data_IF_904655094845
#
_entry.id   IF_904655094845
#
_cell.length_a   1.000
_cell.length_b   1.000
_cell.length_c   1.000
_cell.angle_alpha   90.00
_cell.angle_beta   90.00
_cell.angle_gamma   90.00
#
_symmetry.space_group_name_H-M   'P 1'
#
loop_
_entity.id
_entity.type
_entity.pdbx_description
1 polymer ?
#
# COMPACT_ATOMS: atom_id res chain seq x y z
N UNK A 1 -15.03 20.87 -20.42
CA UNK A 1 -14.66 21.64 -19.18
C UNK A 1 -15.54 21.34 -17.98
N UNK A 2 -15.73 19.75 -18.13
CA UNK A 2 -17.29 19.54 -17.14
C UNK A 2 -16.69 18.08 -16.83
N UNK A 3 -16.32 17.55 -17.66
CA UNK A 3 -15.40 15.96 -17.52
C UNK A 3 -14.17 16.08 -16.61
N UNK A 4 -12.98 16.86 -17.22
CA UNK A 4 -11.99 17.17 -15.94
C UNK A 4 -12.37 17.54 -14.73
N UNK A 5 -13.39 17.93 -14.50
CA UNK A 5 -13.67 18.67 -12.95
C UNK A 5 -14.25 17.90 -12.21
N UNK A 6 -14.93 16.89 -12.78
CA UNK A 6 -15.60 15.92 -11.73
C UNK A 6 -14.38 14.69 -12.02
N UNK A 7 -13.79 14.55 -12.68
CA UNK A 7 -12.66 13.63 -12.51
C UNK A 7 -12.16 14.23 -11.78
N UNK A 8 -11.82 15.43 -11.08
CA UNK A 8 -10.66 15.88 -10.06
C UNK A 8 -11.30 15.81 -8.60
N UNK A 9 -12.81 15.72 -8.73
CA UNK A 9 -13.50 14.84 -7.51
C UNK A 9 -12.99 13.16 -7.11
N UNK A 10 -12.63 12.57 -7.89
CA UNK A 10 -12.63 11.62 -7.39
C UNK A 10 -11.38 10.82 -7.23
N UNK A 11 -10.12 10.92 -6.23
CA UNK A 11 -8.84 10.04 -6.47
C UNK A 11 -8.85 8.86 -7.10
N UNK A 12 -8.65 8.86 -8.30
CA UNK A 12 -8.08 7.58 -9.04
C UNK A 12 -6.70 7.19 -8.95
N UNK A 13 -5.77 6.12 -7.92
CA UNK A 13 -4.81 5.94 -7.70
C UNK A 13 -3.61 5.61 -8.90
N UNK A 14 -4.14 5.01 -9.62
CA UNK A 14 -3.26 3.88 -11.22
C UNK A 14 -3.14 5.39 -12.11
N UNK A 15 -4.18 6.60 -12.30
CA UNK A 15 -4.38 7.84 -13.16
C UNK A 15 -3.03 8.89 -12.23
N UNK A 16 -3.09 8.77 -10.94
CA UNK A 16 -2.18 9.53 -10.66
C UNK A 16 -1.04 8.64 -10.89
N UNK A 17 -0.72 7.35 -10.64
CA UNK A 17 0.71 7.15 -10.83
C UNK A 17 0.97 6.98 -12.23
N UNK A 18 0.69 7.24 -13.67
CA UNK A 18 0.46 7.06 -14.56
C UNK A 18 0.97 8.55 -15.17
N UNK A 19 0.26 9.58 -14.25
CA UNK A 19 0.86 10.83 -14.59
C UNK A 19 1.97 10.84 -13.88
N UNK A 20 2.14 10.95 -12.66
CA UNK A 20 3.71 10.81 -12.07
C UNK A 20 4.92 10.31 -13.06
N UNK A 21 4.44 9.14 -13.25
CA UNK A 21 5.39 8.49 -14.20
C UNK A 21 6.00 8.95 -15.53
N UNK A 22 4.86 9.83 -16.50
CA UNK A 22 4.65 10.41 -17.50
C UNK A 22 5.20 11.83 -17.09
N UNK A 23 4.94 12.35 -16.01
CA UNK A 23 5.73 13.56 -16.27
C UNK A 23 7.42 13.24 -15.40
N UNK A 24 7.94 12.61 -15.08
CA UNK A 24 9.13 11.72 -14.82
C UNK A 24 9.83 11.59 -15.86
N UNK A 25 9.02 10.72 -17.21
CA UNK A 25 9.71 10.45 -17.87
C UNK A 25 10.20 11.97 -19.05
N UNK A 26 9.26 12.90 -18.81
CA UNK A 26 9.26 13.63 -19.72
C UNK A 26 10.25 14.88 -19.49
N UNK A 27 10.82 14.67 -17.62
CA UNK A 27 11.48 15.39 -16.90
C UNK A 27 12.98 15.08 -17.20
N UNK A 28 13.59 13.59 -17.59
CA UNK A 28 14.56 12.85 -17.85
C UNK A 28 14.85 13.21 -18.92
N UNK A 29 13.74 13.35 -20.18
CA UNK A 29 14.14 13.53 -21.49
C UNK A 29 14.72 15.05 -21.88
N UNK A 30 13.53 15.91 -21.45
CA UNK A 30 14.20 17.37 -21.74
C UNK A 30 15.58 17.75 -20.56
N UNK A 31 15.69 16.92 -19.98
CA UNK A 31 17.42 16.59 -18.95
C UNK A 31 18.40 16.13 -19.78
N UNK A 32 18.31 15.65 -20.99
CA UNK A 32 19.25 14.75 -21.78
C UNK A 32 19.46 12.83 -21.04
N UNK A 33 18.70 12.44 -20.14
CA UNK A 33 19.06 11.95 -19.25
C UNK A 33 18.37 10.51 -19.81
N UNK A 34 18.63 9.28 -19.55
CA UNK A 34 18.12 8.14 -20.35
C UNK A 34 17.65 6.95 -19.68
N UNK A 35 18.33 6.89 -18.10
CA UNK A 35 17.89 6.45 -17.43
C UNK A 35 16.95 6.32 -16.46
N UNK A 36 15.36 6.22 -16.48
CA UNK A 36 13.97 6.59 -16.57
C UNK A 36 13.53 5.64 -15.31
N UNK A 37 13.29 4.76 -14.70
CA UNK A 37 12.83 4.48 -13.25
C UNK A 37 13.18 5.29 -12.17
N UNK A 38 14.53 6.06 -11.58
CA UNK A 38 14.76 6.29 -10.49
C UNK A 38 14.18 8.26 -10.81
N UNK A 39 14.12 8.46 -12.26
CA UNK A 39 14.06 9.92 -12.31
C UNK A 39 11.91 9.93 -12.23
N UNK A 40 10.93 9.34 -12.32
CA UNK A 40 9.78 9.42 -11.80
C UNK A 40 9.36 9.35 -10.36
N UNK A 41 10.29 8.63 -9.47
CA UNK A 41 10.15 8.29 -8.39
C UNK A 41 10.76 9.53 -7.65
N UNK A 42 11.71 10.08 -8.14
CA UNK A 42 12.41 11.49 -7.79
C UNK A 42 11.55 12.53 -7.66
N UNK A 43 11.06 12.87 -8.82
CA UNK A 43 10.30 14.11 -9.39
C UNK A 43 9.27 14.60 -8.53
N UNK A 44 8.67 14.23 -7.65
CA UNK A 44 7.53 14.59 -6.96
C UNK A 44 7.79 15.28 -5.65
N UNK A 45 8.82 14.53 -5.35
CA UNK A 45 9.31 14.72 -3.72
C UNK A 45 10.57 16.41 -3.80
N UNK A 46 11.24 16.17 -5.13
CA UNK A 46 11.98 17.75 -5.28
C UNK A 46 11.15 18.61 -5.57
N UNK A 47 10.21 18.41 -5.91
CA UNK A 47 9.41 19.83 -6.72
C UNK A 47 8.30 20.11 -5.51
N UNK A 48 7.90 19.43 -4.93
CA UNK A 48 6.59 19.24 -3.84
C UNK A 48 7.85 20.27 -2.49
N UNK A 49 9.17 19.66 -2.26
CA UNK A 49 10.27 20.28 -1.10
C UNK A 49 10.39 21.85 -1.88
N UNK A 50 10.53 22.05 -2.96
CA UNK A 50 10.61 23.36 -3.48
C UNK A 50 10.03 24.08 -3.36
N UNK A 51 8.40 23.65 -3.61
CA UNK A 51 7.12 24.47 -3.68
C UNK A 51 6.91 24.63 -2.39
N UNK A 52 7.16 24.09 -1.40
CA UNK A 52 7.22 24.50 0.18
C UNK A 52 8.23 25.10 0.76
N UNK A 53 9.45 24.90 0.00
CA UNK A 53 10.25 26.04 0.32
C UNK A 53 9.98 27.62 0.03
N UNK A 54 8.86 27.56 -0.95
CA UNK A 54 8.51 29.37 -1.19
C UNK A 54 9.32 29.21 -2.79
N UNK A 55 9.84 28.61 -3.52
CA UNK A 55 9.90 28.65 -5.28
C UNK A 55 8.99 29.12 -5.76
N UNK A 56 8.90 29.84 -6.74
CA UNK A 56 8.19 29.71 -8.02
C UNK A 56 8.04 28.56 -8.91
N UNK A 57 7.35 27.91 -9.54
CA UNK A 57 7.13 26.75 -9.99
C UNK A 57 8.44 26.49 -11.38
N UNK A 58 8.56 27.94 -11.70
CA UNK A 58 9.92 27.77 -12.78
C UNK A 58 11.19 27.52 -12.10
N UNK A 59 11.43 28.18 -10.87
CA UNK A 59 12.86 27.81 -9.99
C UNK A 59 12.34 26.29 -9.22
N UNK A 60 11.36 25.78 -8.89
CA UNK A 60 11.34 23.98 -8.86
C UNK A 60 11.43 23.28 -9.57
N UNK A 61 10.65 23.39 -10.79
CA UNK A 61 11.36 22.67 -12.59
C UNK A 61 12.72 22.65 -12.31
N UNK A 62 13.18 23.83 -12.08
CA UNK A 62 14.93 23.84 -12.38
C UNK A 62 15.44 22.74 -11.48
N UNK A 63 15.64 23.20 -10.29
CA UNK A 63 16.16 22.94 -9.17
C UNK A 63 15.13 21.00 -8.97
N UNK A 64 14.41 20.89 -9.35
CA UNK A 64 14.41 19.76 -10.07
C UNK A 64 14.95 18.57 -10.42
N UNK A 65 14.99 19.19 -11.97
CA UNK A 65 15.73 18.73 -12.65
C UNK A 65 17.38 18.45 -12.40
N UNK A 66 17.89 19.59 -12.12
CA UNK A 66 19.00 19.70 -11.59
C UNK A 66 20.00 18.86 -10.66
N UNK A 67 18.43 18.76 -9.38
CA UNK A 67 18.75 17.64 -8.64
C UNK A 67 18.76 15.86 -8.73
N UNK A 68 18.09 15.86 -9.57
CA UNK A 68 17.94 14.39 -10.45
C UNK A 68 19.55 14.23 -11.34
N UNK A 69 19.16 15.05 -12.17
CA UNK A 69 20.84 15.36 -12.77
C UNK A 69 22.00 15.22 -12.05
N UNK A 70 22.51 15.37 -10.47
CA UNK A 70 23.36 15.31 -9.89
C UNK A 70 23.25 14.32 -9.17
N UNK A 71 21.85 13.74 -8.71
CA UNK A 71 21.53 12.31 -8.01
C UNK A 71 22.24 11.47 -8.80
N UNK A 72 21.91 10.99 -10.41
CA UNK A 72 22.23 10.12 -11.69
C UNK A 72 23.87 10.24 -11.96
N UNK A 73 24.18 11.73 -11.63
CA UNK A 73 26.12 11.93 -11.95
C UNK A 73 26.74 10.90 -10.43
N UNK A 74 26.07 11.31 -9.60
CA UNK A 74 26.49 10.67 -8.00
C UNK A 74 26.50 8.81 -8.65
N UNK A 75 25.37 8.42 -8.31
CA UNK A 75 24.94 7.18 -8.84
C UNK A 75 26.40 6.33 -9.85
N UNK A 76 26.44 6.96 -11.01
CA UNK A 76 27.55 6.59 -12.19
C UNK A 76 29.04 6.76 -11.35
N UNK A 77 29.50 8.30 -10.40
CA UNK A 77 30.20 7.77 -9.80
C UNK A 77 30.41 6.26 -8.65
N UNK A 78 29.58 6.26 -8.02
CA UNK A 78 29.48 4.90 -7.23
C UNK A 78 29.34 3.38 -7.65
N UNK A 79 29.00 3.14 -8.93
CA UNK A 79 29.04 2.04 -9.69
C UNK A 79 30.52 1.61 -10.26
N UNK A 80 31.59 2.98 -9.69
CA UNK A 80 33.00 2.43 -10.16
C UNK A 80 33.66 1.84 -8.50
N UNK A 81 32.61 2.19 -7.47
CA UNK A 81 33.68 1.89 -6.02
C UNK A 81 32.45 1.52 -4.87
N UNK A 82 33.48 0.34 -4.22
CA UNK A 82 32.66 0.03 -2.91
C UNK A 82 32.54 1.16 -1.85
N UNK A 83 31.60 2.14 -1.77
CA UNK A 83 31.51 3.09 -1.01
C UNK A 83 29.71 2.61 -0.47
N UNK A 84 29.88 2.13 0.80
CA UNK A 84 28.34 2.72 1.10
C UNK A 84 27.64 3.84 1.72
N UNK A 85 26.74 4.29 0.62
CA UNK A 85 26.63 5.85 0.13
C UNK A 85 25.25 6.10 0.55
N UNK A 86 24.63 6.09 1.92
CA UNK A 86 22.94 5.92 1.98
C UNK A 86 22.06 5.84 1.71
N UNK A 87 20.95 6.13 1.77
CA UNK A 87 19.86 6.05 1.12
C UNK A 87 19.60 6.94 0.05
N UNK A 88 19.15 6.51 -1.46
CA UNK A 88 18.86 7.31 -2.56
C UNK A 88 18.59 8.81 -2.14
N UNK A 89 17.03 8.69 -1.26
CA UNK A 89 16.10 9.76 -0.41
C UNK A 89 16.75 10.51 0.17
N UNK A 90 17.84 10.25 0.65
CA UNK A 90 18.84 10.90 1.69
C UNK A 90 19.76 11.92 1.00
N UNK A 91 20.55 11.06 0.11
CA UNK A 91 21.31 11.74 -1.24
C UNK A 91 20.93 12.87 -1.78
N UNK A 92 19.42 12.78 -2.68
CA UNK A 92 18.89 13.45 -3.30
C UNK A 92 18.13 14.81 -2.30
N UNK A 93 17.53 14.75 -1.13
CA UNK A 93 17.53 15.20 -0.12
C UNK A 93 18.73 16.36 0.09
N UNK A 94 19.72 15.92 0.44
CA UNK A 94 20.74 17.03 0.48
C UNK A 94 21.14 17.57 -0.66
N UNK A 95 21.63 17.04 -1.77
CA UNK A 95 21.85 17.49 -3.27
C UNK A 95 20.59 18.71 -3.56
N UNK A 96 19.70 18.63 -3.12
CA UNK A 96 18.38 19.34 -3.38
C UNK A 96 18.89 20.70 -2.27
N UNK A 97 18.69 20.25 -1.16
CA UNK A 97 19.56 21.74 -0.37
C UNK A 97 20.67 22.35 -0.85
N UNK A 98 21.74 21.63 -0.75
CA UNK A 98 22.91 21.96 -1.38
C UNK A 98 22.02 23.52 -2.99
N UNK A 99 21.70 22.40 -3.66
CA UNK A 99 21.65 23.51 -4.76
C UNK A 99 20.54 24.56 -4.94
N UNK A 100 19.76 24.46 -3.96
CA UNK A 100 18.51 25.44 -3.44
C UNK A 100 19.58 26.52 -3.12
N UNK A 101 20.44 26.41 -1.86
CA UNK A 101 21.18 27.16 -0.81
C UNK A 101 22.12 28.06 -2.39
N UNK A 102 22.89 27.27 -2.71
CA UNK A 102 23.77 28.18 -3.62
C UNK A 102 22.99 28.85 -4.78
N UNK A 103 21.43 28.98 -4.72
CA UNK A 103 20.72 29.54 -5.63
C UNK A 103 20.36 30.53 -5.23
N UNK A 104 20.29 30.75 -3.62
CA UNK A 104 19.78 31.78 -2.90
C UNK A 104 20.42 32.82 -3.01
N UNK A 105 22.03 32.25 -2.57
CA UNK A 105 23.34 32.72 -2.32
C UNK A 105 23.91 33.45 -3.54
N UNK A 106 23.79 33.27 -4.41
CA UNK A 106 24.47 33.92 -5.81
C UNK A 106 23.35 34.37 -7.21
N UNK A 107 22.21 34.22 -6.85
CA UNK A 107 20.56 34.52 -7.77
C UNK A 107 20.74 33.15 -9.02
N UNK A 108 19.32 32.77 -8.67
CA UNK A 108 18.74 32.06 -9.35
C UNK A 108 19.40 31.89 -11.03
N UNK A 109 19.56 33.32 -11.97
CA UNK A 109 19.95 33.68 -12.90
C UNK A 109 21.03 33.05 -13.39
N UNK A 110 22.01 33.07 -12.71
CA UNK A 110 23.38 32.73 -12.47
C UNK A 110 23.56 31.25 -12.40
N UNK A 111 22.64 30.48 -11.86
CA UNK A 111 22.90 28.98 -11.40
C UNK A 111 22.32 28.03 -12.10
N UNK A 112 20.78 28.29 -12.64
CA UNK A 112 19.71 27.69 -13.46
C UNK A 112 19.87 27.50 -14.66
N UNK A 113 20.37 26.33 -15.05
CA UNK A 113 20.16 26.06 -16.67
C UNK A 113 19.09 26.69 -17.06
N UNK A 114 19.24 27.39 -18.40
CA UNK A 114 17.77 27.99 -19.02
C UNK A 114 17.29 26.97 -20.05
N UNK A 115 15.99 26.94 -19.23
CA UNK A 115 14.92 26.06 -20.56
C UNK A 115 13.99 27.01 -20.89
N UNK A 116 14.16 27.03 -22.11
CA UNK A 116 13.25 27.16 -22.94
C UNK A 116 11.43 27.09 -23.02
N UNK A 117 11.03 26.15 -22.17
CA UNK A 117 9.81 25.58 -22.09
C UNK A 117 9.72 24.99 -20.56
N UNK A 118 9.55 25.56 -19.32
CA UNK A 118 8.67 25.16 -18.05
C UNK A 118 7.46 24.34 -18.77
N UNK A 119 7.38 23.19 -18.76
CA UNK A 119 6.52 22.03 -19.33
C UNK A 119 5.13 22.41 -18.60
N UNK A 120 3.84 22.81 -19.58
CA UNK A 120 3.04 22.92 -19.43
C UNK A 120 1.74 21.53 -18.59
N UNK A 121 2.43 20.99 -17.40
CA UNK A 121 2.07 19.79 -17.03
C UNK A 121 2.11 20.08 -15.34
N UNK A 122 2.02 21.11 -15.12
CA UNK A 122 2.01 21.03 -13.06
C UNK A 122 0.40 20.52 -12.92
N UNK A 123 -0.06 20.88 -13.79
CA UNK A 123 -1.73 21.19 -13.65
C UNK A 123 -2.14 19.96 -13.28
N UNK A 124 -1.07 18.99 -13.62
CA UNK A 124 -1.77 17.30 -13.22
C UNK A 124 -1.68 16.55 -12.11
N UNK A 125 -0.34 17.36 -11.38
CA UNK A 125 -0.50 16.74 -10.03
C UNK A 125 -0.18 17.92 -9.00
N UNK A 126 -1.06 19.15 -9.21
CA UNK A 126 -1.30 20.25 -8.47
C UNK A 126 -2.30 19.21 -6.97
N UNK A 127 -3.21 18.58 -7.97
CA UNK A 127 -4.52 18.15 -6.08
C UNK A 127 -3.41 17.33 -5.46
N UNK A 128 -2.45 16.59 -6.55
CA UNK A 128 -1.57 15.68 -5.15
C UNK A 128 -0.51 16.31 -3.86
N UNK A 129 -0.09 17.61 -4.70
CA UNK A 129 1.08 18.71 -4.12
C UNK A 129 0.48 19.38 -3.15
N UNK A 130 -1.13 19.64 -3.19
CA UNK A 130 -2.00 20.30 -1.97
C UNK A 130 -2.45 19.44 -1.03
N UNK A 131 -2.85 18.32 -1.37
CA UNK A 131 -3.28 17.43 -0.36
C UNK A 131 -1.49 16.63 0.85
N UNK A 132 -0.54 17.03 -0.20
CA UNK A 132 0.61 16.37 0.53
C UNK A 132 1.63 17.71 1.37
N UNK A 133 1.14 18.99 0.37
CA UNK A 133 2.19 19.96 1.42
C UNK A 133 1.43 20.79 2.04
N UNK A 134 0.23 20.25 2.44
CA UNK A 134 -0.82 20.78 3.09
C UNK A 134 -0.46 20.81 4.95
N UNK A 135 0.07 21.98 5.88
CA UNK A 135 0.53 21.94 7.17
C UNK A 135 1.50 20.86 6.94
N UNK A 136 2.58 20.92 6.71
CA UNK A 136 4.07 20.54 6.41
C UNK A 136 4.88 21.17 6.86
N UNK A 137 5.90 21.10 7.35
CA UNK A 137 7.48 21.33 6.82
C UNK A 137 7.63 20.96 5.20
N UNK A 138 9.09 21.60 4.73
CA UNK A 138 9.50 21.29 3.87
C UNK A 138 10.03 20.07 3.56
N UNK A 139 10.38 19.77 4.50
CA UNK A 139 11.27 18.75 4.95
C UNK A 139 10.31 17.25 4.93
N UNK A 140 9.01 17.41 5.35
CA UNK A 140 7.64 16.03 5.57
C UNK A 140 7.16 15.58 4.31
N UNK A 141 7.33 17.32 3.63
CA UNK A 141 6.41 17.11 2.40
C UNK A 141 7.25 15.93 1.36
N UNK A 142 8.59 16.43 1.60
CA UNK A 142 9.86 15.94 0.57
C UNK A 142 9.56 13.83 0.91
N UNK A 143 9.69 14.24 2.27
CA UNK A 143 9.54 12.16 2.50
C UNK A 143 8.51 11.96 2.49
N UNK A 144 7.21 12.57 2.63
CA UNK A 144 5.55 12.00 2.42
C UNK A 144 5.64 12.12 0.51
N UNK A 145 6.13 12.92 -0.55
CA UNK A 145 6.17 12.51 -1.66
C UNK A 145 6.72 11.75 -2.19
N UNK A 146 7.94 11.49 -1.26
CA UNK A 146 9.11 10.46 -2.01
C UNK A 146 8.24 8.88 -1.56
N UNK A 147 8.04 8.52 -0.79
CA UNK A 147 6.96 8.10 0.18
C UNK A 147 5.59 7.35 -0.94
N UNK A 148 4.85 8.03 -1.53
CA UNK A 148 3.86 7.91 -2.46
C UNK A 148 4.27 7.86 -3.26
N UNK A 149 5.21 7.94 -4.28
CA UNK A 149 5.80 7.90 -5.41
C UNK A 149 6.32 6.54 -5.34
N UNK A 150 6.80 5.92 -3.83
CA UNK A 150 7.31 4.30 -3.96
C UNK A 150 6.36 3.80 -4.30
N UNK A 151 5.53 3.45 -3.73
CA UNK A 151 4.12 2.93 -3.40
C UNK A 151 2.93 3.43 -4.70
N UNK A 152 3.12 4.09 -5.53
CA UNK A 152 2.63 4.30 -6.47
C UNK A 152 3.30 3.42 -8.24
N UNK A 153 4.60 3.67 -7.91
CA UNK A 153 5.04 2.94 -9.05
C UNK A 153 5.04 1.01 -8.68
N UNK A 154 4.50 0.78 -7.32
CA UNK A 154 4.71 -0.40 -7.10
C UNK A 154 3.82 -1.13 -7.06
N UNK A 155 2.48 0.01 -7.42
CA UNK A 155 1.22 -0.35 -8.04
C UNK A 155 0.89 -0.33 -9.45
N UNK A 156 1.47 0.33 -10.18
CA UNK A 156 1.55 0.05 -11.89
C UNK A 156 2.32 -1.24 -12.23
N UNK A 157 3.39 -1.39 -11.45
CA UNK A 157 4.18 -2.80 -11.63
C UNK A 157 3.72 -3.87 -11.50
N UNK A 158 2.86 -3.86 -10.20
CA UNK A 158 1.63 -5.03 -9.98
C UNK A 158 0.44 -5.30 -11.18
N UNK A 159 0.02 -4.45 -11.00
CA UNK A 159 -0.76 -3.65 -12.39
C UNK A 159 0.18 -4.90 -13.49
N UNK A 160 0.71 -4.17 -14.08
CA UNK A 160 1.34 -4.99 -15.46
C UNK A 160 1.99 -6.33 -15.23
N UNK A 161 2.23 -6.53 -14.13
CA UNK A 161 2.89 -8.21 -13.71
C UNK A 161 1.61 -9.03 -13.75
N UNK A 162 0.36 -8.58 -13.14
CA UNK A 162 -1.10 -9.12 -12.87
C UNK A 162 -1.53 -9.78 -14.00
N UNK A 163 -2.01 -8.36 -15.65
CA UNK A 163 -2.06 -8.67 -16.86
C UNK A 163 -0.94 -9.35 -18.03
N UNK A 164 0.02 -9.42 -17.32
CA UNK A 164 1.07 -10.11 -18.37
C UNK A 164 0.85 -11.60 -17.98
N UNK A 165 0.12 -12.15 -16.36
CA UNK A 165 0.44 -13.24 -16.01
C UNK A 165 -1.35 -13.65 -16.42
N UNK A 166 -2.15 -13.38 -16.83
CA UNK A 166 -3.28 -13.36 -17.12
C UNK A 166 -4.52 -13.66 -16.05
N UNK A 167 -3.97 -12.53 -14.89
CA UNK A 167 -4.50 -12.53 -13.32
C UNK A 167 -5.35 -10.88 -13.68
N UNK A 168 -6.26 -11.39 -14.90
CA UNK A 168 -6.94 -9.31 -14.60
C UNK A 168 -7.58 -9.18 -13.53
N UNK A 169 -8.68 -10.21 -13.42
CA UNK A 169 -9.50 -10.70 -12.54
C UNK A 169 -9.54 -10.65 -11.21
N UNK A 170 -7.85 -10.85 -10.64
CA UNK A 170 -8.02 -10.02 -9.69
C UNK A 170 -7.24 -9.30 -9.18
N UNK A 171 -6.84 -8.39 -10.15
CA UNK A 171 -6.26 -6.88 -10.06
C UNK A 171 -7.83 -6.09 -10.28
N UNK A 172 -8.86 -6.19 -10.94
CA UNK A 172 -9.68 -5.78 -10.81
C UNK A 172 -10.80 -5.43 -9.47
N UNK A 173 -10.48 -6.78 -8.84
CA UNK A 173 -11.32 -7.10 -7.54
C UNK A 173 -10.66 -6.18 -6.96
N UNK A 174 -9.26 -6.39 -6.69
CA UNK A 174 -8.28 -5.13 -5.93
C UNK A 174 -7.91 -3.77 -5.84
N UNK A 175 -8.18 -3.18 -7.54
CA UNK A 175 -8.32 -2.31 -7.46
C UNK A 175 -9.74 -1.73 -7.04
N UNK A 176 -10.78 -2.54 -7.33
CA UNK A 176 -12.48 -1.80 -7.18
C UNK A 176 -12.28 -2.02 -5.47
N UNK A 177 -12.27 -3.23 -4.71
CA UNK A 177 -12.38 -2.95 -3.70
C UNK A 177 -11.58 -2.50 -2.14
N UNK A 178 -10.06 -2.64 -2.90
CA UNK A 178 -8.88 -1.95 -2.06
C UNK A 178 -8.48 -0.44 -2.23
N UNK A 179 -8.25 -0.38 -3.57
CA UNK A 179 -7.48 0.68 -3.82
C UNK A 179 -8.68 1.93 -4.15
N UNK A 180 -9.68 1.51 -5.12
CA UNK A 180 -10.46 3.00 -4.86
C UNK A 180 -11.16 3.04 -3.98
N UNK A 181 -11.69 2.27 -3.22
CA UNK A 181 -12.14 2.49 -1.61
C UNK A 181 -11.43 2.93 -0.62
N UNK A 182 -10.39 2.32 -0.33
CA UNK A 182 -9.46 3.07 0.67
C UNK A 182 -9.09 4.52 0.17
N UNK A 183 -8.78 4.83 -1.23
CA UNK A 183 -8.41 6.39 -2.02
C UNK A 183 -9.31 7.50 -2.35
N UNK A 184 -10.27 6.70 -2.60
CA UNK A 184 -11.64 7.77 -2.84
C UNK A 184 -12.29 8.20 -1.53
N UNK A 185 -12.44 7.29 -0.49
CA UNK A 185 -13.04 7.26 0.59
C UNK A 185 -14.50 6.86 0.17
N UNK A 186 -14.90 5.94 -0.97
CA UNK A 186 -16.13 5.61 -1.40
C UNK A 186 -16.32 4.21 -0.73
N UNK A 187 -17.75 3.71 -0.02
CA UNK A 187 -17.95 2.08 0.30
C UNK A 187 -17.09 1.09 -0.49
N UNK A 188 -16.83 0.03 -0.08
CA UNK A 188 -16.18 -0.90 -1.22
C UNK A 188 -17.30 -1.41 -1.76
N UNK A 189 -16.86 -1.77 -3.08
CA UNK A 189 -17.64 -2.46 -4.10
C UNK A 189 -18.44 -3.35 -3.49
N UNK A 190 -19.47 -3.93 -2.92
CA UNK A 190 -20.15 -5.10 -2.91
C UNK A 190 -19.66 -6.12 -4.02
N UNK A 191 -19.48 -7.57 -3.44
CA UNK A 191 -19.24 -8.73 -4.37
C UNK A 191 -20.13 -8.92 -4.97
N UNK A 192 -21.57 -8.89 -4.77
CA UNK A 192 -22.73 -9.33 -4.89
C UNK A 192 -22.27 -8.85 -6.52
N UNK A 193 -21.81 -7.44 -6.93
CA UNK A 193 -21.60 -7.00 -8.76
C UNK A 193 -20.47 -7.18 -8.96
N UNK A 194 -19.51 -7.71 -8.38
CA UNK A 194 -17.91 -8.01 -8.82
C UNK A 194 -17.94 -9.26 -9.27
N UNK A 195 -18.28 -10.27 -8.37
CA UNK A 195 -18.52 -11.81 -8.73
C UNK A 195 -19.14 -12.09 -9.99
N UNK A 196 -20.43 -11.51 -10.40
CA UNK A 196 -21.07 -11.39 -11.80
C UNK A 196 -20.43 -10.97 -12.72
N UNK A 197 -19.34 -9.74 -12.63
CA UNK A 197 -18.88 -9.03 -13.50
C UNK A 197 -17.40 -9.95 -13.95
N UNK A 198 -16.52 -10.51 -13.43
CA UNK A 198 -15.81 -11.21 -13.77
C UNK A 198 -15.70 -12.44 -13.17
N UNK A 199 -16.96 -13.20 -13.33
CA UNK A 199 -17.06 -14.51 -13.19
C UNK A 199 -16.46 -15.46 -12.38
N UNK A 200 -16.56 -14.61 -11.26
CA UNK A 200 -16.03 -15.20 -9.64
C UNK A 200 -16.84 -16.08 -8.94
N UNK A 201 -16.70 -17.24 -8.41
CA UNK A 201 -17.71 -18.32 -8.15
C UNK A 201 -18.27 -17.62 -6.30
N UNK A 202 -17.72 -17.29 -5.32
CA UNK A 202 -18.04 -16.85 -4.33
C UNK A 202 -17.16 -15.81 -3.97
N UNK A 203 -17.58 -15.11 -2.73
CA UNK A 203 -16.88 -14.59 -2.11
C UNK A 203 -15.12 -14.71 -1.42
N UNK A 204 -15.28 -16.35 -1.19
CA UNK A 204 -14.28 -16.96 -0.40
C UNK A 204 -13.14 -16.93 -1.87
N UNK A 205 -13.40 -17.27 -2.76
CA UNK A 205 -12.32 -17.22 -3.97
C UNK A 205 -12.36 -15.85 -4.29
N UNK A 206 -12.59 -15.16 -4.07
CA UNK A 206 -12.50 -13.40 -4.42
C UNK A 206 -11.73 -13.05 -3.08
N UNK A 207 -11.74 -13.27 -1.85
CA UNK A 207 -10.83 -12.70 -1.30
C UNK A 207 -9.29 -13.63 -1.08
N UNK A 208 -9.34 -14.66 -2.12
CA UNK A 208 -8.20 -15.27 -2.04
C UNK A 208 -7.39 -14.32 -3.21
N UNK A 209 -8.40 -14.62 -4.16
CA UNK A 209 -7.54 -13.63 -4.93
C UNK A 209 -6.95 -11.90 -4.57
N UNK A 210 -7.47 -11.47 -3.98
CA UNK A 210 -7.37 -10.43 -3.41
C UNK A 210 -5.96 -10.69 -2.58
N UNK A 211 -6.06 -11.31 -1.79
CA UNK A 211 -4.69 -11.72 -0.80
C UNK A 211 -4.08 -11.95 -1.34
N UNK A 212 -4.16 -12.52 -2.73
CA UNK A 212 -2.20 -12.76 -3.66
C UNK A 212 -2.45 -11.65 -4.31
N UNK A 213 -3.03 -10.49 -4.74
CA UNK A 213 -2.52 -9.86 -5.34
C UNK A 213 -2.08 -8.81 -4.68
N UNK A 214 -2.56 -8.19 -3.10
CA UNK A 214 -1.61 -7.27 -1.92
C UNK A 214 -0.34 -7.90 -1.76
N UNK A 215 -0.19 -9.43 -1.63
CA UNK A 215 0.78 -9.69 -1.53
C UNK A 215 1.91 -9.37 -2.53
N UNK A 216 1.36 -9.81 -3.60
CA UNK A 216 2.31 -9.36 -5.62
C UNK A 216 2.71 -7.53 -4.94
N UNK A 217 1.93 -6.91 -4.48
CA UNK A 217 1.90 -5.86 -4.06
C UNK A 217 3.14 -5.08 -3.26
N UNK A 218 2.88 -5.84 -2.16
CA UNK A 218 3.64 -6.07 -0.80
C UNK A 218 5.26 -6.09 -1.27
N UNK A 219 5.48 -7.05 -1.91
CA UNK A 219 6.67 -7.48 -2.61
C UNK A 219 7.11 -6.45 -3.56
N UNK A 220 6.10 -6.18 -4.05
CA UNK A 220 6.56 -5.22 -5.34
C UNK A 220 7.00 -4.12 -4.66
N UNK A 221 6.48 -3.18 -3.40
CA UNK A 221 6.71 -2.15 -2.70
C UNK A 221 8.49 -2.60 -2.07
N UNK A 222 8.52 -3.68 -1.60
CA UNK A 222 9.74 -4.21 -1.09
C UNK A 222 10.92 -4.19 -2.46
N UNK A 223 10.81 -4.26 -3.46
CA UNK A 223 11.25 -4.62 -4.71
C UNK A 223 11.83 -3.40 -4.88
N UNK A 224 10.89 -2.20 -5.25
CA UNK A 224 11.11 -1.17 -5.87
C UNK A 224 11.97 -0.24 -4.59
N UNK A 225 11.65 0.25 -2.98
CA UNK A 225 12.80 0.27 -1.96
C UNK A 225 14.12 -0.59 -2.39
N UNK A 226 14.40 -1.44 -2.45
CA UNK A 226 15.54 -2.25 -2.58
C UNK A 226 16.39 -1.62 -3.63
N UNK A 227 15.61 -1.13 -4.83
CA UNK A 227 16.22 -0.56 -5.62
C UNK A 227 16.84 0.97 -5.40
N UNK A 228 16.30 1.57 -4.28
CA UNK A 228 17.14 2.29 -4.03
C UNK A 228 17.93 2.62 -2.41
N UNK A 229 18.18 1.65 -2.09
CA UNK A 229 19.22 1.41 -1.05
C UNK A 229 20.73 0.60 -1.44
N UNK A 230 21.30 0.92 -0.63
CA UNK A 230 22.44 0.33 -1.41
C UNK A 230 22.61 -1.32 -0.61
N UNK A 231 21.84 -1.72 0.53
CA UNK A 231 22.28 -2.67 1.21
C UNK A 231 20.71 -3.48 1.45
N UNK A 232 20.40 -4.37 1.14
CA UNK A 232 19.19 -5.17 1.58
C UNK A 232 18.51 -5.18 3.17
N UNK A 233 19.98 -5.16 4.14
CA UNK A 233 19.46 -4.44 5.43
C UNK A 233 18.96 -3.11 5.70
N UNK A 234 18.84 -2.37 4.66
CA UNK A 234 18.43 -1.32 4.59
C UNK A 234 16.72 -0.76 4.99
N UNK A 235 16.59 -1.82 3.69
CA UNK A 235 15.02 -2.28 3.39
C UNK A 235 13.88 -1.77 4.15
N UNK A 236 14.17 -2.82 5.51
CA UNK A 236 13.19 -2.87 6.72
C UNK A 236 13.29 -1.37 7.03
N UNK A 237 14.00 -0.74 7.28
CA UNK A 237 14.22 0.43 8.03
C UNK A 237 13.79 1.34 7.39
N UNK A 238 13.99 1.72 5.80
CA UNK A 238 13.35 2.67 5.05
C UNK A 238 11.79 2.42 4.94
N UNK A 239 11.23 1.12 4.74
CA UNK A 239 9.74 0.95 4.83
C UNK A 239 9.55 1.56 5.95
N UNK A 240 10.13 1.28 7.42
CA UNK A 240 9.34 2.12 8.25
C UNK A 240 9.78 3.96 9.18
N UNK A 241 10.70 3.96 8.00
CA UNK A 241 10.61 5.49 7.64
C UNK A 241 9.59 6.26 6.94
N UNK A 242 9.42 5.61 5.67
CA UNK A 242 8.08 5.80 4.83
C UNK A 242 6.78 5.87 5.93
N UNK A 243 6.38 4.41 6.11
CA UNK A 243 5.31 4.62 6.66
C UNK A 243 4.93 5.59 7.96
N UNK A 244 5.72 5.96 8.45
CA UNK A 244 5.69 7.23 9.50
C UNK A 244 5.83 8.20 8.99
N UNK A 245 6.33 9.26 7.64
CA UNK A 245 6.16 10.07 6.81
C UNK A 245 4.68 9.96 6.20
N UNK A 246 4.54 8.73 6.12
CA UNK A 246 2.86 8.85 5.53
C UNK A 246 2.00 8.77 6.50
N UNK A 247 2.07 8.57 7.72
CA UNK A 247 1.57 8.39 9.30
C UNK A 247 0.53 9.44 9.43
N UNK A 248 -1.00 9.55 9.31
CA UNK A 248 -1.70 10.71 9.66
C UNK A 248 -2.08 11.56 8.57
N UNK A 249 -1.81 11.53 7.56
CA UNK A 249 -1.54 12.37 6.38
C UNK A 249 -3.45 12.06 5.54
N UNK A 250 -4.22 12.93 5.89
CA UNK A 250 -5.34 13.39 5.17
C UNK A 250 -5.89 12.06 4.12
N UNK A 251 -5.58 12.38 2.70
CA UNK A 251 -5.83 11.43 1.58
C UNK A 251 -5.12 10.35 1.61
N UNK A 252 -3.87 10.76 2.25
CA UNK A 252 -2.76 9.61 2.04
C UNK A 252 -2.06 8.30 2.79
N UNK A 253 -3.43 8.78 3.97
CA UNK A 253 -3.47 7.34 5.03
C UNK A 253 -3.89 5.94 4.15
N UNK A 254 -4.59 6.06 3.37
CA UNK A 254 -4.84 5.27 2.06
C UNK A 254 -3.61 4.28 1.79
N UNK A 255 -2.39 5.41 1.15
CA UNK A 255 -0.87 4.93 0.70
C UNK A 255 -0.26 4.17 1.31
N UNK A 256 -0.65 4.84 3.02
CA UNK A 256 0.55 4.18 4.37
C UNK A 256 0.06 2.50 4.45
N UNK A 257 -1.48 2.25 3.94
CA UNK A 257 -1.75 0.73 4.49
C UNK A 257 -1.16 -0.41 3.61
N UNK A 258 -1.01 -0.23 2.66
CA UNK A 258 0.19 -1.00 1.72
C UNK A 258 1.33 -1.22 2.18
N UNK A 259 2.32 0.37 2.80
CA UNK A 259 3.01 -0.06 3.29
C UNK A 259 3.73 -1.00 4.63
N UNK A 260 2.19 -1.37 5.32
CA UNK A 260 2.49 -1.70 6.68
C UNK A 260 2.12 -3.00 6.23
N UNK A 261 1.51 -3.62 5.04
CA UNK A 261 1.61 -5.20 4.31
C UNK A 261 2.91 -5.32 3.85
N UNK A 262 4.00 -4.57 3.38
CA UNK A 262 5.56 -4.82 2.87
C UNK A 262 5.97 -4.52 4.08
N UNK A 263 6.09 -4.51 4.95
CA UNK A 263 6.25 -4.43 6.30
C UNK A 263 5.96 -6.26 6.76
N UNK A 264 5.26 -6.22 6.95
CA UNK A 264 4.96 -8.13 7.16
C UNK A 264 5.15 -9.20 6.26
N UNK A 265 4.91 -8.79 4.86
CA UNK A 265 5.00 -10.32 3.68
C UNK A 265 5.87 -11.41 4.10
N UNK A 266 6.85 -10.85 4.50
CA UNK A 266 8.04 -11.50 4.69
C UNK A 266 8.10 -12.16 6.04
N UNK A 267 8.32 -11.75 7.23
CA UNK A 267 7.91 -12.02 8.45
C UNK A 267 6.85 -12.74 9.00
N UNK A 268 5.20 -12.64 8.69
CA UNK A 268 4.33 -13.20 9.41
C UNK A 268 3.22 -13.37 8.20
N UNK A 269 3.66 -13.86 6.87
CA UNK A 269 2.64 -14.25 5.74
C UNK A 269 0.89 -14.66 6.29
N UNK A 270 1.40 -15.51 7.12
CA UNK A 270 -0.28 -15.88 7.93
C UNK A 270 -0.21 -14.65 8.80
N UNK A 271 -0.13 -13.98 9.31
CA UNK A 271 -0.93 -13.46 10.04
C UNK A 271 -1.75 -12.14 9.30
N UNK A 272 -0.67 -11.39 8.17
CA UNK A 272 -1.09 -10.83 6.92
C UNK A 272 -2.49 -11.47 6.11
N UNK A 273 -2.17 -12.35 5.73
CA UNK A 273 -3.81 -13.33 5.35
C UNK A 273 -4.34 -12.90 5.89
N UNK A 274 -4.75 -13.49 6.97
CA UNK A 274 -5.60 -13.41 7.89
C UNK A 274 -6.35 -11.96 8.51
N UNK A 275 -4.94 -11.34 8.20
CA UNK A 275 -6.15 -9.54 8.56
C UNK A 275 -6.34 -8.90 7.38
N UNK A 276 -5.53 -9.17 6.59
CA UNK A 276 -6.23 -8.92 5.13
C UNK A 276 -7.76 -9.37 4.85
N UNK A 277 -8.33 -10.48 5.05
CA UNK A 277 -9.62 -11.29 4.97
C UNK A 277 -10.51 -10.36 5.86
N UNK A 278 -10.06 -9.85 7.30
CA UNK A 278 -10.42 -9.32 8.19
C UNK A 278 -10.83 -7.76 7.57
N UNK A 279 -9.80 -7.30 7.18
CA UNK A 279 -9.84 -5.77 5.91
C UNK A 279 -10.85 -6.28 5.36
N UNK A 280 -10.64 -6.88 4.50
CA UNK A 280 -12.27 -6.59 3.13
C UNK A 280 -13.43 -7.22 3.75
N UNK A 281 -13.71 -7.39 4.69
CA UNK A 281 -14.67 -7.73 5.51
C UNK A 281 -15.59 -6.83 6.01
N UNK A 282 -14.89 -5.99 6.95
CA UNK A 282 -15.50 -5.04 7.41
C UNK A 282 -14.58 -3.77 7.80
N UNK A 283 -13.55 -3.52 7.35
CA UNK A 283 -12.30 -2.72 7.40
C UNK A 283 -11.88 -2.30 8.55
N UNK A 284 -11.50 -3.58 9.49
CA UNK A 284 -11.22 -3.56 10.85
C UNK A 284 -9.30 -4.59 10.24
N UNK A 285 -7.95 -3.21 10.98
CA UNK A 285 -6.91 -3.42 10.53
C UNK A 285 -6.28 -5.29 11.22
N UNK A 286 -6.57 -5.68 11.84
CA UNK A 286 -6.48 -6.94 12.23
C UNK A 286 -7.95 -8.16 12.56
N UNK A 287 -7.54 -9.12 12.69
CA UNK A 287 -8.26 -10.54 13.15
C UNK A 287 -8.91 -10.01 14.38
N UNK A 288 -8.14 -9.46 15.14
CA UNK A 288 -8.56 -9.79 16.86
C UNK A 288 -9.65 -8.55 16.87
N UNK A 289 -9.69 -7.32 16.27
CA UNK A 289 -10.54 -6.09 16.42
C UNK A 289 -11.73 -6.65 15.47
N UNK A 290 -11.41 -7.36 14.62
CA UNK A 290 -12.85 -7.89 13.83
C UNK A 290 -14.08 -8.82 14.74
N UNK A 291 -13.26 -9.93 15.24
CA UNK A 291 -13.91 -10.42 16.12
C UNK A 291 -14.55 -10.04 17.56
N UNK A 292 -13.94 -8.82 18.14
CA UNK A 292 -13.81 -8.06 18.94
C UNK A 292 -15.28 -7.35 19.17
N UNK A 293 -15.20 -6.39 18.14
CA UNK A 293 -16.17 -6.23 17.70
C UNK A 293 -17.72 -5.83 17.45
N UNK A 294 -18.12 -7.52 18.09
CA UNK A 294 -19.14 -7.52 17.31
C UNK A 294 -19.87 -7.93 15.96
N UNK A 295 -19.42 -8.13 15.31
CA UNK A 295 -19.35 -8.43 13.50
C UNK A 295 -20.62 -9.08 13.31
N UNK A 296 -21.48 -8.69 12.11
CA UNK A 296 -22.97 -9.00 11.93
C UNK A 296 -22.72 -10.79 11.60
N UNK A 297 -24.04 -11.07 11.09
CA UNK A 297 -24.33 -12.81 11.02
C UNK A 297 -23.90 -12.96 9.77
N UNK A 298 -23.61 -11.93 8.67
CA UNK A 298 -23.63 -11.92 7.68
C UNK A 298 -21.70 -11.81 7.39
N UNK A 299 -21.14 -10.95 8.29
CA UNK A 299 -20.25 -10.89 8.45
C UNK A 299 -19.35 -12.13 8.60
N UNK A 300 -19.93 -12.72 9.60
CA UNK A 300 -19.29 -14.15 10.76
C UNK A 300 -19.36 -15.22 9.03
N UNK A 301 -20.78 -15.26 8.37
CA UNK A 301 -20.81 -16.17 7.13
C UNK A 301 -19.57 -15.83 6.53
N UNK A 302 -19.19 -14.71 5.57
CA UNK A 302 -18.09 -14.51 4.85
C UNK A 302 -16.76 -15.04 5.21
N UNK A 303 -16.63 -14.29 7.05
CA UNK A 303 -15.02 -14.81 7.25
C UNK A 303 -15.49 -16.40 7.47
N UNK A 304 -16.16 -16.96 7.96
CA UNK A 304 -16.59 -18.64 7.99
C UNK A 304 -15.92 -19.17 6.91
N UNK A 305 -16.38 -18.18 5.75
CA UNK A 305 -15.92 -19.01 3.83
C UNK A 305 -14.85 -18.37 3.48
N UNK A 306 -14.49 -17.63 4.44
CA UNK A 306 -12.73 -17.04 3.45
C UNK A 306 -11.72 -18.12 4.29
N UNK A 307 -12.11 -18.13 5.64
CA UNK A 307 -10.88 -19.02 6.72
C UNK A 307 -11.51 -20.17 6.32
N UNK A 308 -12.53 -20.87 5.82
CA UNK A 308 -12.26 -22.17 5.34
C UNK A 308 -11.56 -22.31 4.11
N UNK A 309 -11.59 -21.79 3.02
CA UNK A 309 -11.08 -21.44 2.05
C UNK A 309 -9.22 -21.06 2.20
N UNK A 310 -9.11 -20.46 3.24
CA UNK A 310 -7.75 -20.54 3.43
C UNK A 310 -6.93 -21.54 4.13
N UNK A 311 -8.23 -22.51 4.90
CA UNK A 311 -7.80 -23.57 5.53
C UNK A 311 -7.06 -24.10 5.11
N UNK A 312 -8.00 -24.81 3.76
CA UNK A 312 -7.58 -25.85 2.53
C UNK A 312 -6.59 -25.70 1.33
N UNK A 313 -6.69 -23.89 0.88
CA UNK A 313 -6.02 -23.88 0.11
C UNK A 313 -5.03 -22.61 -0.22
N UNK A 314 -4.91 -22.50 1.73
CA UNK A 314 -3.54 -21.34 2.26
C UNK A 314 -2.24 -21.87 1.18
N UNK A 315 -1.68 -20.95 0.79
CA UNK A 315 -0.56 -21.26 -0.21
C UNK A 315 0.71 -21.23 0.68
N UNK A 316 1.09 -20.82 1.66
CA UNK A 316 2.48 -20.71 2.59
C UNK A 316 1.96 -21.69 3.42
N UNK A 317 1.66 -22.91 3.22
CA UNK A 317 2.28 -24.19 3.83
C UNK A 317 1.53 -24.28 5.18
N UNK A 318 2.02 -24.72 5.86
CA UNK A 318 1.19 -25.56 7.49
C UNK A 318 0.57 -24.69 8.18
N UNK A 319 1.59 -23.35 8.07
CA UNK A 319 1.18 -22.50 9.19
C UNK A 319 -0.50 -21.58 9.16
N UNK A 320 -0.42 -21.04 7.71
CA UNK A 320 -1.31 -20.44 6.94
C UNK A 320 -2.64 -21.29 7.09
N UNK A 321 -2.79 -22.38 6.50
CA UNK A 321 -3.86 -23.18 6.85
C UNK A 321 -4.31 -23.57 8.41
N UNK A 322 -3.22 -23.94 9.30
CA UNK A 322 -4.04 -23.62 10.62
C UNK A 322 -4.22 -22.60 11.52
N UNK A 323 -3.95 -21.81 11.00
CA UNK A 323 -4.69 -20.19 11.25
C UNK A 323 -5.59 -20.55 10.83
N UNK A 324 -6.02 -20.38 9.63
CA UNK A 324 -6.94 -20.16 8.52
C UNK A 324 -8.12 -21.47 9.40
N UNK A 325 -7.86 -22.50 10.20
CA UNK A 325 -8.61 -23.64 10.28
C UNK A 325 -9.23 -22.92 11.95
N UNK A 326 -8.27 -22.51 12.58
CA UNK A 326 -9.03 -21.94 13.90
C UNK A 326 -9.84 -20.41 13.86
N UNK A 327 -9.42 -19.71 12.97
CA UNK A 327 -10.05 -18.29 12.53
C UNK A 327 -11.56 -18.83 11.99
N UNK A 328 -11.59 -19.98 11.23
CA UNK A 328 -12.68 -20.43 10.76
C UNK A 328 -13.64 -20.98 11.97
N UNK A 329 -13.02 -21.35 12.90
CA UNK A 329 -14.01 -22.01 14.27
C UNK A 329 -14.22 -20.72 15.31
N UNK A 330 -13.26 -19.38 14.74
CA UNK A 330 -13.59 -18.57 15.79
C UNK A 330 -14.77 -17.55 15.21
N UNK A 331 -14.99 -17.76 14.02
CA UNK A 331 -16.38 -17.21 13.13
C UNK A 331 -17.39 -18.16 13.87
N UNK A 332 -17.43 -19.39 13.67
CA UNK A 332 -18.79 -20.31 14.50
C UNK A 332 -19.19 -19.87 15.52
N UNK A 333 -17.53 -19.99 16.57
CA UNK A 333 -17.91 -19.31 17.78
C UNK A 333 -18.05 -18.52 18.38
N UNK A 334 -18.25 -16.87 17.40
CA UNK A 334 -18.33 -15.98 17.91
C UNK A 334 -19.96 -15.56 16.75
N UNK A 335 -20.82 -16.07 16.07
CA UNK A 335 -22.02 -16.36 15.25
C UNK A 335 -23.09 -17.30 16.79
N UNK A 336 -22.20 -18.05 17.43
CA UNK A 336 -23.41 -18.90 18.44
C UNK A 336 -23.12 -17.69 19.54
N UNK A 337 -22.43 -17.00 20.08
CA UNK A 337 -22.28 -16.76 21.30
C UNK A 337 -22.33 -14.99 21.35
N UNK A 338 -22.81 -14.28 20.28
CA UNK A 338 -23.21 -13.02 19.87
C UNK A 338 -24.30 -13.29 19.53
N UNK A 339 -24.86 -14.22 18.65
CA UNK A 339 -25.64 -13.82 17.94
C UNK A 339 -26.82 -15.19 17.96
N UNK A 340 -26.44 -16.16 18.75
CA UNK A 340 -27.26 -17.42 19.16
C UNK A 340 -27.05 -18.37 18.04
N UNK A 341 -26.43 -17.94 16.69
CA UNK A 341 -26.71 -18.94 15.42
C UNK A 341 -26.05 -19.74 15.09
N UNK A 342 -26.40 -21.03 14.91
CA UNK A 342 -25.43 -21.78 14.17
C UNK A 342 -25.79 -21.69 12.62
N UNK A 343 -23.72 -21.56 12.47
CA UNK A 343 -23.57 -20.96 11.00
C UNK A 343 -22.66 -22.32 10.67
N UNK A 344 -22.81 -23.47 11.21
CA UNK A 344 -22.02 -24.72 11.04
C UNK A 344 -22.78 -26.16 11.03
N UNK A 345 -22.55 -26.68 9.86
CA UNK A 345 -23.30 -28.42 9.54
C UNK A 345 -22.42 -29.40 10.24
N UNK A 346 -21.43 -28.84 11.09
CA UNK A 346 -20.66 -30.19 11.65
C UNK A 346 -21.33 -30.42 13.30
N UNK A 347 -21.24 -31.60 13.78
CA UNK A 347 -21.93 -31.97 14.79
C UNK A 347 -21.40 -31.60 16.46
N UNK A 348 -22.33 -31.52 17.10
CA UNK A 348 -21.59 -31.14 18.86
C UNK A 348 -20.40 -31.10 19.20
N UNK A 349 -20.21 -32.45 19.03
CA UNK A 349 -18.49 -33.54 19.10
C UNK A 349 -17.62 -32.56 18.68
N UNK A 350 -17.96 -32.76 17.35
CA UNK A 350 -17.01 -31.89 16.38
C UNK A 350 -16.61 -30.61 16.39
N UNK A 351 -17.62 -29.91 16.88
CA UNK A 351 -17.73 -28.57 17.51
C UNK A 351 -16.39 -28.13 19.05
N UNK A 352 -17.01 -28.87 19.98
CA UNK A 352 -16.33 -29.36 20.67
C UNK A 352 -14.99 -29.97 21.08
N UNK A 353 -14.26 -30.67 19.97
CA UNK A 353 -13.24 -30.75 20.04
C UNK A 353 -12.39 -29.64 18.93
N UNK A 354 -13.05 -29.05 18.50
CA UNK A 354 -12.99 -27.86 17.31
C UNK A 354 -12.34 -26.90 18.28
N UNK A 355 -13.72 -26.23 19.43
CA UNK A 355 -13.15 -25.24 20.08
C UNK A 355 -12.45 -25.41 21.10
N UNK A 356 -12.30 -26.64 22.03
CA UNK A 356 -11.18 -27.49 22.98
C UNK A 356 -9.71 -26.67 22.38
N UNK A 357 -9.60 -27.22 20.71
CA UNK A 357 -8.17 -26.86 20.57
C UNK A 357 -8.15 -25.77 20.21
N UNK A 358 -9.18 -25.00 19.57
CA UNK A 358 -8.60 -23.30 19.95
C UNK A 358 -8.30 -22.87 21.04
N UNK A 359 -9.10 -23.16 22.26
CA UNK A 359 -8.62 -22.50 23.79
C UNK A 359 -7.47 -22.89 23.77
N UNK A 360 -6.59 -23.69 23.45
CA UNK A 360 -5.13 -24.56 23.62
C UNK A 360 -4.38 -23.99 23.29
N UNK A 361 -4.50 -23.16 21.88
CA UNK A 361 -3.95 -22.47 20.57
C UNK A 361 -3.26 -21.67 21.20
N UNK A 362 -1.82 -21.65 21.66
CA UNK A 362 -1.15 -20.00 22.44
C UNK A 362 -0.51 -19.32 21.51
N UNK A 363 -0.89 -19.84 19.76
CA UNK A 363 -0.60 -18.55 18.88
C UNK A 363 -2.02 -17.90 18.58
N UNK A 364 -3.08 -17.94 19.06
CA UNK A 364 -4.31 -17.26 18.70
C UNK A 364 -4.28 -16.21 19.77
N UNK A 365 -4.64 -15.24 20.09
CA UNK A 365 -4.91 -14.14 20.84
C UNK A 365 -5.90 -14.48 21.95
N UNK A 366 -5.07 -14.21 23.23
CA UNK A 366 -5.88 -14.61 24.66
C UNK A 366 -7.65 -14.25 24.28
N UNK A 367 -8.22 -13.31 23.61
CA UNK A 367 -9.08 -12.68 23.72
C UNK A 367 -10.45 -13.56 22.83
N UNK A 368 -9.69 -14.38 21.54
CA UNK A 368 -10.14 -14.83 20.70
C UNK A 368 -10.31 -16.60 21.35
N UNK A 369 -9.20 -16.81 21.66
CA UNK A 369 -9.80 -17.94 22.49
C UNK A 369 -10.69 -17.71 24.01
N UNK A 370 -11.17 -16.81 24.65
CA UNK A 370 -12.00 -16.78 25.65
C UNK A 370 -13.41 -16.67 24.45
N UNK A 371 -13.29 -16.75 23.20
CA UNK A 371 -15.02 -16.54 22.61
C UNK A 371 -15.12 -18.45 22.56
N UNK A 372 -13.82 -19.38 22.35
CA UNK A 372 -14.04 -20.86 22.13
C UNK A 372 -14.23 -20.89 23.84
N UNK A 373 -13.92 -20.40 24.95
CA UNK A 373 -14.53 -20.93 25.85
C UNK A 373 -15.89 -20.31 26.28
N UNK A 374 -16.31 -19.71 25.79
CA UNK A 374 -17.94 -19.23 25.85
C UNK A 374 -18.63 -20.44 24.85
N UNK A 375 -18.31 -20.53 23.94
CA UNK A 375 -18.97 -21.46 23.17
C UNK A 375 -18.95 -23.12 23.36
N UNK A 376 -17.85 -23.21 23.99
CA UNK A 376 -18.17 -24.67 24.54
C UNK A 376 -19.15 -24.37 25.62
N UNK A 377 -19.29 -23.81 26.13
CA UNK A 377 -20.61 -23.89 27.67
C UNK A 377 -21.67 -23.65 26.91
N UNK A 378 -22.13 -23.48 25.45
CA UNK A 378 -23.27 -23.54 24.63
C UNK A 378 -23.52 -24.96 23.76
N UNK A 379 -22.42 -26.11 23.68
CA UNK A 379 -22.65 -27.02 23.66
C UNK A 379 -23.03 -28.44 24.59
N UNK A 380 -22.50 -27.45 25.70
CA UNK A 380 -22.88 -28.41 26.96
C UNK A 380 -24.62 -28.68 27.14
N UNK A 381 -25.40 -29.77 27.02
CA UNK A 381 -26.62 -29.01 27.35
C UNK A 381 -27.11 -28.78 28.90
#
# INVERSE_FOLDING_TARGET
MSMLKQMSDSFAPLEWARAIDIAGLQMAEASGVHDCSITALCWPAVYGYCIANGCSDHEAFIATATSIDLLLTKNRERSGTYFSGGHQRQLLFNLTEEHLERCRSNGWDSIAPQVEHPCEQIDIIEPLLEGMLTSTTPEEAFDRLWGASLVLTAMLQTEEECYSEGLEPHWNIFEARVLNASFTRTPKKDYSFLLGIWGVPDIAQASTMLTRVQRRFARQIRSVIKETVDDELQVDPELNELRRALHGVGMVEAICEPLRWACRVEHDPATLSTDMIAFDISDKKNVESFFLDSPSIEDLINAKNCYKTLRLMGEHGVVERRRGAYLYLVAIACAMVNHGQRISSQSNDALRRGFGAMRDERRLPRSLRIIAVKALKLLDP
#
